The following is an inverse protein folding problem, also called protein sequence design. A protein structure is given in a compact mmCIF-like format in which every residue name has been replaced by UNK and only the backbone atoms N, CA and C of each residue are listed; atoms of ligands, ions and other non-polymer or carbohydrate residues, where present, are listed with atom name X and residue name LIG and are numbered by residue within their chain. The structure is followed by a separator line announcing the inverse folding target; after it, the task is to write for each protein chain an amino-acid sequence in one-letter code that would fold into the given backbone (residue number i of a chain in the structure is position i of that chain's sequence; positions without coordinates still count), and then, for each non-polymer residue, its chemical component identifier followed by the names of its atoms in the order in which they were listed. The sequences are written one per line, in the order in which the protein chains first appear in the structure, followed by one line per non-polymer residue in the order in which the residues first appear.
data_IF_286035807710
#
_entry.id   IF_286035807710
#
_cell.length_a   1.000
_cell.length_b   1.000
_cell.length_c   1.000
_cell.angle_alpha   90.00
_cell.angle_beta   90.00
_cell.angle_gamma   90.00
#
_symmetry.space_group_name_H-M   'P 1'
#
loop_
_entity.id
_entity.type
_entity.pdbx_description
1 polymer ?
#
# COMPACT_ATOMS: atom_id res chain seq x y z
N UNK A 1 -12.74 -4.09 1.96
CA UNK A 1 -12.36 -3.53 3.01
C UNK A 1 -13.26 -2.68 3.44
N UNK A 2 -13.53 -3.16 5.01
CA UNK A 2 -14.04 -2.11 5.91
C UNK A 2 -14.33 -0.73 5.54
N UNK A 3 -15.18 -0.15 5.47
CA UNK A 3 -15.98 0.96 5.09
C UNK A 3 -14.76 2.16 6.04
N UNK A 4 -14.63 1.66 7.25
CA UNK A 4 -13.96 2.62 8.51
C UNK A 4 -12.41 2.77 8.18
N UNK A 5 -12.18 1.71 7.61
CA UNK A 5 -10.33 1.30 7.60
C UNK A 5 -10.26 2.64 6.00
N UNK A 6 -11.23 2.22 5.35
CA UNK A 6 -11.00 3.71 4.02
C UNK A 6 -11.30 4.99 4.78
N UNK A 7 -12.00 4.82 5.08
CA UNK A 7 -11.63 6.79 5.89
C UNK A 7 -10.62 6.88 6.93
N UNK A 8 -9.91 6.31 7.58
CA UNK A 8 -8.87 6.28 8.45
C UNK A 8 -7.79 6.35 7.56
N UNK A 9 -7.31 5.72 6.56
CA UNK A 9 -6.48 5.97 5.55
C UNK A 9 -6.54 7.39 4.62
N UNK A 10 -7.67 7.75 4.29
CA UNK A 10 -8.16 9.27 3.81
C UNK A 10 -7.86 9.93 5.04
N UNK A 11 -8.20 9.62 6.48
CA UNK A 11 -7.68 10.78 7.00
C UNK A 11 -6.52 11.09 7.60
N UNK A 12 -5.59 10.17 7.95
CA UNK A 12 -4.08 10.41 7.71
C UNK A 12 -3.53 10.08 7.03
N UNK A 13 -3.98 10.29 6.03
CA UNK A 13 -3.06 10.09 4.89
C UNK A 13 -1.77 9.51 4.72
N UNK A 14 -0.33 10.05 4.57
CA UNK A 14 0.77 9.48 4.02
C UNK A 14 1.75 9.53 5.61
N UNK A 15 0.65 9.75 6.47
CA UNK A 15 1.10 9.33 8.40
C UNK A 15 1.05 8.17 7.94
N UNK A 16 0.63 7.16 7.73
CA UNK A 16 0.12 5.68 8.36
C UNK A 16 0.42 4.91 6.65
N UNK A 17 1.25 3.77 7.21
CA UNK A 17 1.24 2.61 6.09
C UNK A 17 0.37 1.66 6.75
N UNK A 18 -0.77 1.25 5.68
CA UNK A 18 -1.66 -0.05 6.19
C UNK A 18 -1.14 -1.24 5.13
N UNK A 19 -0.84 -3.10 5.58
CA UNK A 19 -0.58 -3.75 5.32
C UNK A 19 -1.90 -4.64 5.93
N UNK A 20 -2.48 -5.23 4.76
CA UNK A 20 -2.90 -6.63 5.42
C UNK A 20 -2.84 -8.17 5.21
N UNK A 21 -2.40 -8.51 6.43
CA UNK A 21 -1.93 -10.19 6.56
C UNK A 21 -3.39 -10.99 6.87
N UNK A 22 -2.89 -12.36 5.80
CA UNK A 22 -3.97 -13.17 5.85
C UNK A 22 -3.08 -14.33 6.02
N UNK A 23 -3.87 -14.92 7.07
CA UNK A 23 -2.93 -16.22 7.85
C UNK A 23 -2.90 -17.43 6.25
N UNK A 24 -1.98 -18.07 6.33
CA UNK A 24 -1.71 -19.68 5.53
C UNK A 24 -2.58 -20.85 6.01
N UNK A 25 -3.85 -20.34 6.31
CA UNK A 25 -4.50 -21.35 6.89
C UNK A 25 -5.50 -22.38 5.72
N UNK A 26 -5.14 -22.46 4.51
CA UNK A 26 -5.27 -23.12 3.47
C UNK A 26 -7.13 -23.24 3.75
N UNK A 27 -7.39 -22.07 3.75
CA UNK A 27 -8.85 -21.63 3.99
C UNK A 27 -8.95 -20.21 3.10
N UNK A 28 -8.10 -19.12 3.70
CA UNK A 28 -7.40 -17.83 2.95
C UNK A 28 -7.32 -17.92 1.53
N UNK A 29 -7.51 -17.13 0.76
CA UNK A 29 -7.61 -17.39 -0.65
C UNK A 29 -5.96 -16.52 -0.93
N UNK A 30 -5.40 -16.00 0.27
CA UNK A 30 -4.59 -14.62 0.24
C UNK A 30 -3.78 -15.24 1.35
N UNK A 31 -3.72 -15.79 1.78
CA UNK A 31 -2.39 -16.59 2.63
C UNK A 31 -1.35 -16.83 2.11
N UNK A 32 -0.17 -15.87 1.82
CA UNK A 32 1.35 -16.22 1.32
C UNK A 32 1.68 -16.45 2.71
N UNK A 33 3.03 -17.45 2.41
CA UNK A 33 3.93 -17.65 3.43
C UNK A 33 4.78 -15.91 3.95
N UNK A 34 4.49 -14.97 2.90
CA UNK A 34 5.13 -13.85 3.57
C UNK A 34 4.31 -13.34 4.90
N UNK A 35 2.67 -13.19 4.65
CA UNK A 35 1.53 -12.65 5.57
C UNK A 35 2.18 -13.77 6.46
N UNK A 36 2.12 -15.15 6.87
CA UNK A 36 2.28 -15.67 7.98
C UNK A 36 3.25 -15.66 8.68
N UNK A 37 4.59 -15.29 7.76
CA UNK A 37 5.98 -14.97 8.44
C UNK A 37 5.67 -13.45 9.64
N UNK A 38 4.39 -12.74 8.77
CA UNK A 38 4.62 -11.31 9.52
C UNK A 38 3.85 -11.63 10.97
N UNK A 39 2.60 -12.59 10.82
CA UNK A 39 1.59 -12.66 12.06
C UNK A 39 2.90 -13.86 12.73
N UNK A 40 3.57 -14.37 12.98
CA UNK A 40 4.38 -15.06 13.43
C UNK A 40 5.55 -14.22 14.22
N UNK A 41 5.76 -13.17 13.61
CA UNK A 41 6.85 -12.15 14.09
C UNK A 41 5.87 -11.28 15.30
N UNK A 42 4.79 -11.11 14.94
CA UNK A 42 3.73 -10.04 15.70
C UNK A 42 3.47 -10.88 17.11
N UNK A 43 3.28 -12.38 16.74
CA UNK A 43 2.97 -13.22 18.28
C UNK A 43 4.30 -13.18 19.01
N UNK A 44 5.59 -12.85 18.89
CA UNK A 44 6.87 -13.76 19.22
C UNK A 44 6.53 -12.84 20.81
N UNK A 45 6.24 -11.13 20.99
CA UNK A 45 5.71 -10.60 22.22
C UNK A 45 4.41 -11.04 23.15
N UNK A 46 3.42 -11.99 22.62
CA UNK A 46 2.22 -12.80 22.98
C UNK A 46 2.24 -13.54 23.49
N UNK A 47 1.42 -13.77 24.41
CA UNK A 47 0.99 -15.38 25.48
C UNK A 47 0.29 -15.52 24.09
N UNK A 48 -0.70 -14.94 23.38
CA UNK A 48 -1.53 -15.53 23.06
C UNK A 48 -1.58 -15.68 21.29
N UNK A 49 -1.97 -16.53 20.51
CA UNK A 49 -1.70 -16.48 18.70
C UNK A 49 -3.11 -15.78 18.95
N UNK A 50 -2.98 -14.78 17.56
CA UNK A 50 -3.84 -13.80 17.33
C UNK A 50 -4.91 -14.66 15.77
N UNK A 51 -5.80 -15.18 16.97
CA UNK A 51 -6.57 -16.11 16.44
C UNK A 51 -8.16 -15.37 16.16
N UNK A 52 -8.38 -13.66 16.89
CA UNK A 52 -9.38 -13.62 16.41
C UNK A 52 -9.24 -12.74 15.00
N UNK A 53 -10.20 -12.81 13.74
CA UNK A 53 -10.14 -12.13 12.56
C UNK A 53 -11.69 -11.42 12.41
N UNK A 54 -11.08 -9.95 12.07
CA UNK A 54 -10.24 -9.22 11.57
C UNK A 54 -9.63 -8.68 12.95
N UNK A 55 -8.21 -8.68 13.03
CA UNK A 55 -7.24 -8.37 14.26
C UNK A 55 -6.48 -7.20 13.94
N UNK A 56 -6.33 -6.29 14.71
CA UNK A 56 -5.44 -4.77 14.26
C UNK A 56 -4.39 -4.65 15.23
N UNK A 57 -3.01 -4.23 14.79
CA UNK A 57 -1.91 -4.18 15.37
C UNK A 57 -1.44 -2.23 14.95
N UNK A 58 -1.63 -1.29 15.91
CA UNK A 58 -0.73 -0.42 15.19
C UNK A 58 0.73 -0.46 16.20
N UNK A 59 1.94 -0.25 15.29
CA UNK A 59 3.39 -0.24 15.76
C UNK A 59 3.66 -0.82 16.75
N UNK A 60 3.60 -2.48 16.27
CA UNK A 60 3.47 -3.55 17.03
C UNK A 60 3.15 -3.45 18.32
N UNK A 61 1.96 -2.65 18.75
CA UNK A 61 1.07 -2.38 20.21
C UNK A 61 0.82 -3.70 20.11
N UNK A 62 -0.63 -3.30 21.03
CA UNK A 62 -1.42 -4.34 21.91
C UNK A 62 -2.61 -4.91 20.22
N UNK A 63 -2.68 -6.07 20.59
CA UNK A 63 -4.15 -6.43 19.15
C UNK A 63 -4.86 -5.98 19.98
N UNK A 64 -6.47 -5.08 18.82
CA UNK A 64 -7.48 -4.99 19.07
C UNK A 64 -8.52 -5.67 17.99
N UNK A 65 -9.50 -5.76 18.45
CA UNK A 65 -10.35 -6.52 17.70
C UNK A 65 -11.58 -5.89 16.97
N UNK A 66 -12.13 -6.59 15.86
CA UNK A 66 -13.08 -5.31 15.59
C UNK A 66 -14.14 -4.71 16.15
N UNK A 67 -14.22 -5.11 17.39
CA UNK A 67 -15.37 -4.36 18.28
C UNK A 67 -14.75 -2.90 18.84
N UNK A 68 -13.15 -3.19 18.36
CA UNK A 68 -12.64 -2.41 19.39
C UNK A 68 -12.00 -0.76 18.47
N UNK A 69 -12.97 -0.70 17.51
CA UNK A 69 -12.26 0.49 16.57
C UNK A 69 -11.79 1.78 17.00
N UNK A 70 -12.65 2.42 17.77
CA UNK A 70 -12.52 3.54 18.90
C UNK A 70 -10.69 3.58 19.67
N UNK A 71 -10.47 2.24 20.01
CA UNK A 71 -9.19 2.19 20.64
C UNK A 71 -8.38 1.48 19.73
N UNK A 72 -8.15 1.17 18.42
CA UNK A 72 -6.99 1.92 17.23
C UNK A 72 -7.09 3.16 16.60
N UNK A 73 -8.22 3.73 16.62
CA UNK A 73 -8.05 5.32 16.53
C UNK A 73 -7.41 5.81 17.81
N UNK A 74 -7.47 5.71 18.64
CA UNK A 74 -6.87 5.99 20.11
C UNK A 74 -5.32 5.75 19.94
N UNK A 75 -4.98 4.23 19.42
CA UNK A 75 -4.15 3.75 19.20
C UNK A 75 -2.85 4.60 18.44
N UNK A 76 -3.41 4.66 17.47
CA UNK A 76 -2.83 5.59 15.91
C UNK A 76 -2.59 6.99 16.42
N UNK A 77 -3.44 7.48 17.45
CA UNK A 77 -3.18 9.17 17.66
C UNK A 77 -2.01 8.96 18.95
N UNK A 78 -1.86 7.86 19.87
CA UNK A 78 -1.43 7.79 20.67
C UNK A 78 0.59 7.69 19.96
N UNK A 79 0.60 7.17 18.81
CA UNK A 79 1.57 6.53 18.19
C UNK A 79 2.35 7.93 17.73
N UNK A 80 1.61 8.34 17.08
CA UNK A 80 1.58 9.94 16.38
C UNK A 80 2.17 10.57 17.29
N UNK A 81 1.82 10.56 18.50
CA UNK A 81 2.08 11.58 19.66
C UNK A 81 3.64 11.19 20.35
N UNK A 82 3.83 10.14 20.22
CA UNK A 82 4.75 9.23 21.22
C UNK A 82 5.96 9.17 20.64
N UNK A 83 5.98 8.83 19.25
CA UNK A 83 7.02 8.76 18.73
C UNK A 83 8.34 9.20 18.87
N UNK A 84 9.40 8.79 19.57
CA UNK A 84 10.60 9.26 20.00
C UNK A 84 11.41 8.88 19.47
N UNK A 85 11.68 7.98 18.82
CA UNK A 85 12.91 8.07 17.48
C UNK A 85 12.48 7.33 16.42
N UNK A 86 12.79 7.90 15.43
CA UNK A 86 12.86 7.57 13.68
C UNK A 86 14.47 7.56 13.73
N UNK A 87 14.47 6.80 12.26
CA UNK A 87 15.11 6.75 11.40
C UNK A 87 14.67 7.34 9.83
N UNK A 88 15.50 8.46 9.65
CA UNK A 88 14.96 8.98 8.16
C UNK A 88 15.28 7.65 6.99
N UNK A 89 14.28 7.14 6.56
CA UNK A 89 14.59 5.86 5.30
C UNK A 89 14.83 7.14 4.17
N UNK A 90 15.82 6.70 3.31
CA UNK A 90 15.99 6.88 1.97
C UNK A 90 15.77 5.31 0.91
N UNK A 91 14.68 5.29 0.20
CA UNK A 91 13.92 4.13 -0.25
C UNK A 91 14.12 4.97 -1.98
N UNK A 92 14.39 4.30 -2.79
CA UNK A 92 14.08 4.03 -4.43
C UNK A 92 13.33 3.01 -4.83
N UNK A 93 11.92 3.23 -5.24
CA UNK A 93 11.66 1.91 -6.03
C UNK A 93 11.78 2.68 -8.12
N UNK A 94 11.50 1.64 -8.30
CA UNK A 94 11.94 1.49 -9.70
C UNK A 94 11.03 0.11 -10.17
N UNK A 95 10.00 0.44 -11.20
CA UNK A 95 9.44 -0.63 -12.19
C UNK A 95 9.81 -0.63 -13.66
N UNK A 96 10.40 -2.23 -13.98
CA UNK A 96 10.60 -2.77 -15.13
C UNK A 96 9.05 -3.47 -15.77
N UNK A 97 8.91 -3.77 -16.76
CA UNK A 97 7.81 -4.78 -17.48
C UNK A 97 7.50 -6.27 -16.72
N UNK A 98 8.60 -6.61 -15.91
CA UNK A 98 8.53 -7.75 -15.26
C UNK A 98 8.75 -7.88 -13.67
N UNK A 99 9.32 -6.68 -13.42
CA UNK A 99 9.82 -6.48 -11.91
C UNK A 99 9.61 -5.52 -11.10
N UNK A 100 9.28 -5.37 -9.50
CA UNK A 100 9.49 -4.33 -9.25
C UNK A 100 10.94 -4.07 -8.35
N UNK A 101 11.92 -3.27 -8.31
CA UNK A 101 13.01 -3.30 -7.52
C UNK A 101 13.03 -2.33 -6.38
N UNK A 102 13.67 -3.01 -5.41
CA UNK A 102 13.37 -1.42 -4.20
C UNK A 102 14.92 -1.64 -3.71
N UNK A 103 15.45 -0.83 -3.61
CA UNK A 103 16.56 -0.13 -2.99
C UNK A 103 15.99 0.55 -1.57
N UNK A 104 17.05 0.10 -0.79
CA UNK A 104 16.83 0.93 0.53
C UNK A 104 18.71 1.74 1.15
N UNK A 105 18.41 2.81 1.02
CA UNK A 105 19.88 3.20 1.57
C UNK A 105 19.61 3.21 3.00
N UNK A 106 21.13 2.58 3.66
CA UNK A 106 20.95 2.12 5.10
C UNK A 106 21.77 4.05 5.92
N UNK A 107 20.87 4.44 6.77
CA UNK A 107 21.15 5.76 7.46
C UNK A 107 22.72 5.70 7.68
N UNK A 108 23.84 6.92 7.75
CA UNK A 108 24.71 7.14 7.68
C UNK A 108 24.92 7.08 9.34
N UNK A 109 25.90 6.71 9.50
CA UNK A 109 26.91 5.99 10.30
C UNK A 109 26.91 6.89 11.70
N UNK A 110 25.79 6.64 12.87
CA UNK A 110 25.86 7.25 13.75
C UNK A 110 24.47 6.95 14.44
N UNK A 111 23.40 6.29 13.69
CA UNK A 111 21.93 6.25 14.16
C UNK A 111 21.60 5.01 13.80
N UNK A 112 22.75 3.15 13.28
CA UNK A 112 22.48 1.96 12.89
C UNK A 112 22.48 1.71 14.67
N UNK A 113 21.07 1.28 14.98
CA UNK A 113 20.90 0.27 15.75
C UNK A 113 21.15 -1.22 15.55
N UNK A 114 22.41 -1.43 17.08
CA UNK A 114 22.29 -3.12 16.89
C UNK A 114 21.11 -3.82 16.77
N UNK A 115 21.32 -5.03 16.48
CA UNK A 115 19.72 -6.08 16.27
C UNK A 115 18.58 -5.08 15.27
N UNK A 116 19.26 -4.57 14.85
CA UNK A 116 17.76 -4.47 13.90
C UNK A 116 17.79 -4.60 12.59
N UNK A 117 16.77 -4.17 11.72
CA UNK A 117 16.68 -4.88 10.93
C UNK A 117 15.77 -3.64 9.24
N UNK A 118 15.98 -3.76 8.37
CA UNK A 118 15.52 -3.40 6.93
C UNK A 118 14.21 -4.37 6.43
N UNK A 119 13.05 -3.87 6.79
CA UNK A 119 12.01 -5.19 5.99
C UNK A 119 11.53 -4.63 4.94
N UNK A 120 11.29 -5.16 3.75
CA UNK A 120 10.98 -4.48 2.65
C UNK A 120 9.58 -5.37 2.47
N UNK A 121 8.40 -4.83 2.50
CA UNK A 121 6.62 -5.45 2.39
C UNK A 121 6.38 -5.08 0.59
N UNK A 122 6.13 -5.79 -0.59
CA UNK A 122 5.27 -5.92 -1.02
C UNK A 122 3.85 -6.23 -1.06
N UNK A 123 3.43 -5.21 -1.31
CA UNK A 123 1.63 -5.25 -1.27
C UNK A 123 1.05 -5.06 -2.32
N UNK A 124 0.39 -6.11 -2.47
CA UNK A 124 -0.87 -5.76 -3.80
C UNK A 124 -2.63 -5.15 -3.46
N UNK A 125 -2.80 -3.80 -4.31
CA UNK A 125 -3.93 -3.47 -4.16
C UNK A 125 -5.02 -4.05 -5.22
N UNK A 126 -6.30 -4.18 -4.20
CA UNK A 126 -7.40 -4.57 -5.07
C UNK A 126 -7.36 -5.69 -5.59
N UNK A 127 -6.50 -6.70 -5.28
CA UNK A 127 -6.14 -8.34 -5.18
C UNK A 127 -7.45 -9.05 -5.22
N UNK A 128 -7.79 -9.74 -6.32
CA UNK A 128 -9.09 -10.52 -6.65
C UNK A 128 -8.84 -12.10 -6.00
N UNK A 129 -9.89 -12.45 -5.35
CA UNK A 129 -10.35 -13.79 -4.87
C UNK A 129 -10.64 -14.69 -6.18
N UNK A 130 -9.22 -15.75 -6.05
CA UNK A 130 -9.38 -16.80 -7.10
C UNK A 130 -11.07 -17.59 -7.27
N UNK A 131 -10.98 -18.05 -8.51
CA UNK A 131 -12.62 -18.98 -8.30
C UNK A 131 -12.05 -20.27 -7.48
N UNK A 132 -13.05 -20.52 -6.91
CA UNK A 132 -12.81 -22.03 -5.75
C UNK A 132 -12.56 -21.95 -4.39
N UNK A 133 -12.39 -20.68 -3.86
CA UNK A 133 -11.95 -20.33 -2.48
C UNK A 133 -13.27 -19.57 -1.79
N UNK A 134 -13.33 -20.05 -0.55
CA UNK A 134 -14.24 -19.60 -0.07
C UNK A 134 -13.86 -17.82 0.88
N UNK A 135 -15.07 -16.78 -0.01
CA UNK A 135 -14.50 -15.50 -0.02
C UNK A 135 -15.99 -14.91 0.93
N UNK A 136 -16.46 -14.88 1.87
CA UNK A 136 -16.97 -14.29 3.00
C UNK A 136 -17.71 -12.85 2.83
N UNK A 137 -16.87 -12.02 1.91
CA UNK A 137 -16.90 -10.71 2.04
C UNK A 137 -16.85 -10.22 0.07
N UNK A 138 -16.05 -8.87 -0.28
CA UNK A 138 -16.04 -8.49 -1.48
C UNK A 138 -15.13 -9.02 -2.39
N UNK A 139 -15.37 -9.44 -3.44
CA UNK A 139 -14.36 -9.91 -4.75
C UNK A 139 -12.89 -9.82 -4.78
N UNK A 140 -12.92 -9.11 -3.90
CA UNK A 140 -11.39 -8.25 -3.99
C UNK A 140 -11.12 -7.94 -2.26
N UNK A 141 -9.48 -7.66 -2.06
CA UNK A 141 -8.98 -7.56 -1.00
C UNK A 141 -8.26 -6.39 -1.09
N UNK A 142 -7.73 -5.55 -0.57
CA UNK A 142 -6.76 -4.24 -0.89
C UNK A 142 -5.58 -4.24 0.23
N UNK A 143 -4.31 -4.02 -0.05
CA UNK A 143 -3.37 -3.87 0.64
C UNK A 143 -3.08 -5.38 1.20
N UNK A 144 -2.89 -6.44 0.76
CA UNK A 144 -2.92 -7.22 0.81
C UNK A 144 -1.07 -7.81 0.88
N UNK A 145 -0.49 -8.09 1.69
CA UNK A 145 0.80 -8.48 1.42
C UNK A 145 1.27 -9.73 0.84
N UNK A 146 1.84 -9.25 0.15
CA UNK A 146 2.18 -10.72 -0.83
C UNK A 146 3.58 -11.38 -0.78
N UNK A 147 4.62 -10.33 -0.82
CA UNK A 147 6.09 -10.87 -0.49
C UNK A 147 6.85 -9.84 0.15
N UNK A 148 8.19 -10.44 0.75
CA UNK A 148 8.76 -9.48 1.55
C UNK A 148 10.29 -9.78 1.30
N UNK A 149 11.16 -9.26 2.20
CA UNK A 149 12.94 -9.05 1.74
C UNK A 149 13.34 -8.76 3.51
N UNK A 150 14.09 -9.33 4.34
CA UNK A 150 14.38 -8.05 5.89
C UNK A 150 15.96 -8.63 5.09
N UNK A 151 16.77 -7.27 5.88
CA UNK A 151 17.80 -6.97 5.60
C UNK A 151 18.41 -7.10 7.14
N UNK A 152 18.90 -8.03 8.21
CA UNK A 152 19.23 -7.47 9.60
C UNK A 152 21.02 -7.09 9.21
N UNK A 153 20.90 -5.64 10.04
CA UNK A 153 22.11 -5.26 9.97
C UNK A 153 23.77 -6.51 10.26
N UNK A 154 23.16 -7.47 10.76
CA UNK A 154 23.84 -8.52 11.25
C UNK A 154 23.10 -9.48 10.92
N UNK A 155 23.57 -10.68 10.56
CA UNK A 155 22.46 -11.67 10.32
C UNK A 155 22.67 -12.39 8.58
N UNK A 156 21.77 -13.43 8.70
CA UNK A 156 21.64 -13.57 7.09
C UNK A 156 20.20 -13.25 6.89
N UNK A 157 20.39 -12.43 5.67
CA UNK A 157 19.19 -12.26 4.66
C UNK A 157 17.50 -13.15 4.97
N UNK A 158 16.50 -12.78 4.64
CA UNK A 158 16.06 -13.53 4.21
C UNK A 158 14.81 -12.94 3.04
N UNK A 159 14.34 -13.58 1.93
CA UNK A 159 13.26 -13.31 1.17
C UNK A 159 12.30 -14.31 1.13
N UNK A 160 11.09 -14.12 1.27
CA UNK A 160 9.81 -14.76 1.14
C UNK A 160 8.82 -14.11 0.04
N UNK A 161 8.70 -15.26 -1.05
CA UNK A 161 7.69 -13.84 -2.18
C UNK A 161 8.69 -13.05 -3.33
N UNK A 162 9.80 -12.85 -2.87
CA UNK A 162 10.61 -11.68 -3.04
C UNK A 162 11.85 -12.53 -3.51
N UNK A 163 13.02 -11.51 -4.27
CA UNK A 163 14.28 -12.07 -4.55
C UNK A 163 15.07 -10.66 -3.84
N UNK A 164 16.20 -11.29 -3.17
CA UNK A 164 17.45 -10.51 -2.62
C UNK A 164 18.11 -10.56 -4.02
N UNK A 165 18.47 -9.38 -4.39
CA UNK A 165 19.58 -9.07 -5.53
C UNK A 165 20.53 -8.51 -5.17
N UNK A 166 20.77 -7.50 -3.61
CA UNK A 166 21.74 -7.47 -3.40
C UNK A 166 22.05 -7.10 -1.86
N UNK A 167 22.61 -6.89 -0.49
CA UNK A 167 22.53 -5.84 0.22
C UNK A 167 21.45 -4.66 -0.02
N UNK A 168 20.43 -4.94 0.78
CA UNK A 168 19.78 -3.54 0.66
C UNK A 168 19.37 -3.62 -0.43
N UNK A 169 18.43 -4.83 -1.28
CA UNK A 169 18.11 -4.56 -2.49
C UNK A 169 17.14 -5.91 -2.89
N UNK A 170 16.44 -5.43 -2.95
CA UNK A 170 15.29 -6.65 -2.87
C UNK A 170 14.37 -6.47 -4.60
N UNK A 171 13.75 -7.21 -5.38
CA UNK A 171 12.96 -7.14 -6.27
C UNK A 171 11.46 -8.80 -6.00
N UNK A 172 10.70 -7.76 -6.71
CA UNK A 172 9.55 -8.73 -6.39
C UNK A 172 8.54 -8.89 -7.96
N UNK A 173 8.35 -9.90 -8.34
CA UNK A 173 7.61 -9.77 -10.01
C UNK A 173 6.10 -9.03 -10.15
N UNK A 174 6.46 -8.53 -11.47
CA UNK A 174 4.54 -7.29 -11.25
C UNK A 174 4.03 -8.27 -12.49
N UNK A 175 4.32 -9.30 -12.99
CA UNK A 175 3.66 -9.91 -14.01
C UNK A 175 2.33 -9.92 -13.36
N UNK A 176 1.41 -9.05 -13.95
CA UNK A 176 -0.47 -9.05 -13.34
C UNK A 176 -0.42 -8.06 -12.32
N UNK A 177 0.36 -7.16 -11.84
CA UNK A 177 -0.16 -6.16 -10.48
C UNK A 177 -0.26 -4.96 -11.33
N UNK A 178 -1.43 -4.49 -11.24
CA UNK A 178 -1.72 -3.26 -11.48
C UNK A 178 -1.56 -2.03 -10.82
N UNK A 179 -1.99 -2.63 -9.42
CA UNK A 179 -1.77 -1.44 -8.23
C UNK A 179 -0.80 -2.08 -7.46
N UNK A 180 0.18 -1.71 -6.30
CA UNK A 180 0.99 -1.69 -5.55
C UNK A 180 1.72 -0.77 -4.72
N UNK A 181 1.99 -1.10 -3.53
CA UNK A 181 2.61 -0.19 -2.66
C UNK A 181 4.35 -1.03 -2.31
N UNK A 182 5.02 -0.41 -1.91
CA UNK A 182 6.05 -0.88 -1.22
C UNK A 182 5.93 -0.20 0.03
N UNK A 183 6.12 -1.19 1.30
CA UNK A 183 6.43 -0.50 2.19
C UNK A 183 8.04 -1.15 3.39
N UNK A 184 8.76 0.04 3.25
CA UNK A 184 10.01 -0.43 4.16
C UNK A 184 9.89 0.30 5.81
N UNK A 185 10.61 -0.56 6.61
CA UNK A 185 10.29 -0.62 7.67
C UNK A 185 11.87 -0.89 8.47
N UNK A 186 12.01 -0.06 8.95
CA UNK A 186 13.10 -0.30 10.22
C UNK A 186 12.81 -0.79 11.38
N UNK A 187 12.97 -2.04 11.82
CA UNK A 187 12.60 -2.31 13.17
C UNK A 187 13.54 -3.31 13.77
N UNK A 188 13.41 -3.45 14.89
CA UNK A 188 13.81 -4.63 14.97
C UNK A 188 14.08 -6.08 14.78
N UNK A 189 15.23 -6.96 15.11
CA UNK A 189 15.08 -8.08 14.58
C UNK A 189 14.47 -9.41 15.74
N UNK A 190 14.00 -10.35 15.07
CA UNK A 190 13.10 -11.64 15.91
C UNK A 190 13.94 -11.46 17.44
N UNK A 191 15.04 -11.96 17.30
CA UNK A 191 16.23 -11.73 18.50
C UNK A 191 15.80 -11.01 19.39
N UNK A 192 15.95 -9.99 19.08
CA UNK A 192 15.45 -8.72 20.13
C UNK A 192 14.59 -8.53 20.63
N UNK A 193 13.42 -8.75 19.22
CA UNK A 193 11.60 -8.66 19.57
C UNK A 193 11.62 -9.68 20.82
N UNK A 194 12.08 -10.72 21.12
CA UNK A 194 11.78 -11.52 22.23
C UNK A 194 12.34 -11.31 23.43
N UNK A 195 13.33 -10.22 23.39
CA UNK A 195 14.06 -9.68 24.52
C UNK A 195 13.87 -8.18 25.20
N UNK A 196 12.63 -8.04 24.34
CA UNK A 196 12.04 -6.54 24.48
C UNK A 196 10.59 -6.37 24.79
N UNK A 197 9.84 -5.88 25.31
CA UNK A 197 8.63 -5.42 25.93
C UNK A 197 7.61 -5.08 24.56
N UNK A 198 6.62 -4.82 24.38
CA UNK A 198 5.45 -4.09 23.22
C UNK A 198 6.13 -3.16 23.52
N UNK A 199 6.05 -2.48 24.34
CA UNK A 199 6.05 -1.14 24.70
C UNK A 199 7.33 -0.72 23.60
N UNK A 200 8.66 -0.92 24.00
CA UNK A 200 9.64 -0.79 23.40
C UNK A 200 10.59 -1.44 22.17
N UNK A 201 9.16 -1.68 21.76
CA UNK A 201 9.33 -2.86 20.03
C UNK A 201 9.16 -2.00 19.19
N UNK A 202 8.42 -0.79 19.06
CA UNK A 202 7.88 -0.10 17.94
C UNK A 202 8.98 0.31 16.90
N UNK A 203 8.46 0.06 15.53
CA UNK A 203 9.26 0.55 14.67
C UNK A 203 9.81 1.55 14.80
N UNK A 204 11.36 1.71 14.25
CA UNK A 204 12.29 3.00 14.44
C UNK A 204 11.51 3.85 13.23
N UNK A 205 11.15 3.60 11.88
CA UNK A 205 10.95 4.03 10.91
C UNK A 205 9.84 3.27 9.65
N UNK A 206 9.17 4.13 9.14
CA UNK A 206 8.49 3.21 8.19
C UNK A 206 8.12 4.39 7.14
N UNK A 207 8.10 3.75 5.83
CA UNK A 207 8.00 4.55 4.26
C UNK A 207 7.26 3.93 3.67
N UNK A 208 5.65 4.27 3.25
CA UNK A 208 5.18 3.99 1.75
C UNK A 208 5.33 4.56 0.94
N UNK A 209 5.76 3.69 -0.32
CA UNK A 209 5.77 4.39 -1.74
C UNK A 209 4.36 3.85 -2.10
N UNK A 210 3.73 4.23 -2.66
CA UNK A 210 2.34 3.98 -3.51
C UNK A 210 3.01 4.08 -5.35
N UNK A 211 2.48 3.19 -5.82
CA UNK A 211 2.48 3.17 -7.19
C UNK A 211 1.34 3.05 -8.15
N UNK A 212 0.32 3.74 -8.28
CA UNK A 212 -0.64 3.30 -8.99
C UNK A 212 -0.28 3.44 -10.35
N UNK A 213 -0.45 2.41 -10.80
CA UNK A 213 -0.83 2.03 -12.29
C UNK A 213 -1.36 3.55 -13.03
N UNK A 214 -0.73 4.19 -13.62
CA UNK A 214 -1.36 5.17 -14.09
C UNK A 214 -2.07 4.09 -15.47
N UNK A 215 -3.09 3.88 -14.95
CA UNK A 215 -3.98 3.49 -16.13
C UNK A 215 -4.03 4.73 -16.53
N UNK A 216 -3.96 5.20 -17.55
CA UNK A 216 -4.24 6.45 -18.64
C UNK A 216 -5.70 6.02 -18.73
N UNK A 217 -6.49 6.98 -17.71
CA UNK A 217 -7.55 6.93 -17.86
C UNK A 217 -7.46 7.50 -19.50
N UNK A 218 -7.52 6.61 -20.67
CA UNK A 218 -7.62 7.41 -21.88
C UNK A 218 -9.32 8.07 -21.58
N UNK A 219 -8.56 8.89 -20.96
CA UNK A 219 -10.02 10.22 -21.56
C UNK A 219 -10.67 9.97 -22.57
N UNK A 220 -11.21 9.20 -22.91
CA UNK A 220 -12.29 9.57 -24.01
C UNK A 220 -11.90 11.06 -24.63
N UNK A 221 -10.48 11.09 -25.44
CA UNK A 221 -9.88 12.38 -25.88
C UNK A 221 -11.94 12.08 -26.94
N UNK A 222 -12.64 13.63 -26.32
CA UNK A 222 -13.39 13.94 -26.91
C UNK A 222 -12.85 14.57 -28.39
N UNK A 223 -13.18 13.55 -29.25
CA UNK A 223 -12.18 13.74 -29.96
C UNK A 223 -12.54 15.62 -30.32
N UNK A 224 -11.03 16.35 -30.46
CA UNK A 224 -10.84 18.28 -30.23
C UNK A 224 -11.60 18.69 -31.86
N UNK A 225 -11.99 17.60 -32.47
CA UNK A 225 -13.45 18.23 -33.97
C UNK A 225 -14.61 18.14 -33.38
N UNK A 226 -15.28 17.30 -32.17
CA UNK A 226 -16.45 18.10 -31.80
C UNK A 226 -16.55 18.86 -31.45
N UNK A 227 -16.29 19.56 -30.40
CA UNK A 227 -16.25 21.07 -29.89
C UNK A 227 -16.45 21.93 -31.46
N UNK A 228 -15.18 21.67 -32.35
CA UNK A 228 -15.21 22.50 -33.20
C UNK A 228 -16.00 21.95 -34.59
N UNK A 229 -16.89 20.78 -34.85
CA UNK A 229 -17.67 20.62 -35.57
C UNK A 229 -19.13 21.19 -34.98
N UNK A 230 -19.17 21.60 -33.61
CA UNK A 230 -20.64 21.97 -33.17
C UNK A 230 -20.41 24.13 -33.79
N UNK A 231 -18.97 24.59 -33.04
CA UNK A 231 -18.66 25.73 -33.50
C UNK A 231 -18.70 26.20 -34.78
N UNK A 232 -18.52 25.18 -35.98
CA UNK A 232 -18.92 25.44 -37.33
C UNK A 232 -19.94 24.70 -37.92
N UNK A 233 -21.06 24.29 -37.27
CA UNK A 233 -22.47 24.16 -37.38
C UNK A 233 -23.41 25.17 -37.19
N UNK A 234 -23.11 25.99 -35.56
CA UNK A 234 -23.77 27.24 -35.26
C UNK A 234 -23.16 28.33 -35.82
N UNK A 235 -22.23 28.60 -36.67
CA UNK A 235 -21.88 29.63 -37.00
C UNK A 235 -22.29 29.56 -38.88
N UNK A 236 -22.47 28.19 -39.51
CA UNK A 236 -23.09 28.02 -41.05
C UNK A 236 -25.02 28.39 -40.32
N UNK A 237 -25.48 28.06 -39.18
CA UNK A 237 -26.46 28.19 -39.12
C UNK A 237 -26.93 29.90 -39.06
N UNK A 238 -25.96 30.29 -38.12
CA UNK A 238 -25.90 31.70 -38.06
C UNK A 238 -25.72 32.74 -39.58
N UNK A 239 -25.07 31.96 -40.25
CA UNK A 239 -25.08 32.92 -41.55
C UNK A 239 -26.26 32.58 -42.63
N UNK A 240 -26.81 31.31 -42.47
CA UNK A 240 -27.74 31.48 -43.64
C UNK A 240 -29.12 31.94 -42.17
N UNK A 241 -29.25 32.09 -41.07
CA UNK A 241 -30.15 33.19 -41.02
C UNK A 241 -29.93 34.50 -41.25
N UNK A 242 -28.84 35.46 -41.53
CA UNK A 242 -28.67 36.51 -41.69
C UNK A 242 -28.77 36.75 -43.40
N UNK A 243 -28.32 35.32 -43.90
CA UNK A 243 -28.63 35.81 -45.39
C UNK A 243 -30.47 35.32 -45.86
N UNK A 244 -31.27 35.16 -44.79
CA UNK A 244 -32.65 35.01 -45.10
C UNK A 244 -33.04 36.16 -44.78
N UNK A 245 -32.77 36.31 -43.80
CA UNK A 245 -33.10 38.54 -43.06
C UNK A 245 -32.89 39.43 -44.25
N UNK A 246 -31.52 39.11 -45.06
CA UNK A 246 -31.41 40.18 -45.88
C UNK A 246 -32.09 40.26 -47.43
N UNK A 247 -32.44 38.59 -48.05
CA UNK A 247 -33.48 38.37 -49.03
C UNK A 247 -34.84 39.01 -48.66
N UNK A 248 -35.23 39.37 -47.16
CA UNK A 248 -36.70 39.36 -46.93
C UNK A 248 -36.48 41.03 -47.07
N UNK A 249 -35.47 41.59 -46.74
CA UNK A 249 -35.43 43.36 -46.79
C UNK A 249 -35.44 43.91 -47.92
N UNK A 250 -34.51 43.01 -49.37
CA UNK A 250 -34.77 43.50 -50.75
C UNK A 250 -36.05 42.93 -51.31
N UNK A 251 -36.85 42.50 -50.67
CA UNK A 251 -38.06 42.29 -51.25
C UNK A 251 -39.25 43.50 -50.67
N UNK A 252 -39.34 43.87 -49.87
CA UNK A 252 -39.99 45.11 -49.35
C UNK A 252 -39.79 46.71 -50.19
#
# INVERSE_FOLDING_TARGET
MDPDLGVVVEDHGSRIAMVSYHPDDGIDAFGPEAAQHRIERLELQRDENMSGTPSFVVNNGEVRELESWPDVQSDILKSESNQRQYTELSVTAATNTTHLKVSVMPPRTGEIVNNTQFTILFVEHKKTVEQGFVNPGESYRDRVLVGLAEFPMQGQQLAIGSIIEAPFIASYPTQGLDEWSVIVIHEYTEEELENRSIMNSQPLGVLEIAVKSSAVEEEAELPVLLPIMIFLAIGMLGLVSVNAQEKVREEE
#
